data_IF_246004673025
#
_entry.id   IF_246004673025
#
_cell.length_a   1.000
_cell.length_b   1.000
_cell.length_c   1.000
_cell.angle_alpha   90.00
_cell.angle_beta   90.00
_cell.angle_gamma   90.00
#
_symmetry.space_group_name_H-M   'P 1'
#
loop_
_entity.id
_entity.type
_entity.pdbx_description
1 polymer ?
#
# COMPACT_ATOMS: atom_id res chain seq x y z
N UNK A 1 19.12 30.26 15.58
CA UNK A 1 19.98 30.02 16.85
C UNK A 1 19.76 28.19 16.48
N UNK A 2 20.78 27.46 16.86
CA UNK A 2 19.83 26.14 17.14
C UNK A 2 19.67 25.47 18.69
N UNK A 3 18.84 24.66 18.54
CA UNK A 3 18.01 24.46 20.05
C UNK A 3 19.16 23.42 20.77
N UNK A 4 20.56 23.36 20.49
CA UNK A 4 20.89 22.80 21.63
C UNK A 4 22.30 23.09 21.80
N UNK A 5 22.46 24.73 21.65
CA UNK A 5 23.11 25.45 22.78
C UNK A 5 23.19 24.99 24.16
N UNK A 6 24.48 23.98 24.69
CA UNK A 6 24.84 23.51 25.79
C UNK A 6 25.31 24.68 26.90
N UNK A 7 25.50 25.85 26.32
CA UNK A 7 25.65 27.18 27.34
C UNK A 7 24.25 27.46 27.70
N UNK A 8 23.47 27.59 26.45
CA UNK A 8 22.07 28.56 27.12
C UNK A 8 21.07 27.48 27.98
N UNK A 9 21.20 26.16 27.73
CA UNK A 9 20.57 25.17 28.73
C UNK A 9 21.19 25.21 29.92
N UNK A 10 22.52 25.47 30.34
CA UNK A 10 23.11 25.53 32.07
C UNK A 10 22.57 26.88 31.93
N UNK A 11 22.90 27.90 31.38
CA UNK A 11 21.89 29.27 32.13
C UNK A 11 20.41 29.02 32.45
N UNK A 12 19.56 28.92 31.34
CA UNK A 12 18.26 28.19 32.05
C UNK A 12 18.08 27.34 33.37
N UNK A 13 18.93 26.58 33.36
CA UNK A 13 19.19 25.58 34.45
C UNK A 13 19.84 26.36 35.87
N UNK A 14 20.62 27.50 35.80
CA UNK A 14 20.87 28.25 37.13
C UNK A 14 20.19 29.29 36.96
N UNK A 15 18.94 29.69 36.12
CA UNK A 15 18.29 30.62 36.50
C UNK A 15 16.94 29.64 36.86
N UNK A 16 16.55 28.42 37.50
CA UNK A 16 15.52 27.71 38.00
C UNK A 16 15.02 27.93 36.91
N UNK A 17 14.46 28.30 35.72
CA UNK A 17 13.60 27.69 34.25
C UNK A 17 13.35 26.57 33.71
N UNK A 18 14.02 25.43 34.10
CA UNK A 18 14.23 23.91 33.52
C UNK A 18 14.15 23.25 34.80
N UNK A 19 13.13 22.38 34.84
CA UNK A 19 13.41 21.26 35.82
C UNK A 19 13.40 19.40 34.57
N UNK A 20 15.12 19.47 34.89
CA UNK A 20 15.23 18.22 34.60
C UNK A 20 16.70 18.57 34.15
N UNK A 21 16.83 16.73 33.57
CA UNK A 21 18.37 16.74 32.98
C UNK A 21 18.34 17.37 31.52
N UNK A 22 19.72 17.66 30.90
CA UNK A 22 19.99 18.03 29.40
C UNK A 22 19.00 17.17 28.92
N UNK A 23 18.32 18.18 28.03
CA UNK A 23 17.39 17.23 26.71
C UNK A 23 18.43 16.22 25.87
N UNK A 24 18.32 15.22 26.54
CA UNK A 24 19.26 14.47 25.27
C UNK A 24 18.35 14.66 24.27
N UNK A 25 19.25 14.78 23.08
CA UNK A 25 18.85 14.97 22.08
C UNK A 25 17.98 14.43 21.32
N UNK A 26 16.60 14.81 21.17
CA UNK A 26 15.93 13.96 20.72
C UNK A 26 16.26 14.11 19.08
N UNK A 27 16.22 12.34 18.70
CA UNK A 27 16.62 12.04 17.57
C UNK A 27 15.83 12.80 16.49
N UNK A 28 16.24 13.72 16.10
CA UNK A 28 15.91 15.12 15.61
C UNK A 28 14.78 14.48 14.54
N UNK A 29 13.86 14.85 14.72
CA UNK A 29 12.62 14.66 14.60
C UNK A 29 12.42 14.31 13.10
N UNK A 30 12.79 13.24 12.44
CA UNK A 30 12.80 13.40 11.12
C UNK A 30 12.10 14.28 10.43
N UNK A 31 12.29 15.34 9.03
CA UNK A 31 11.81 16.39 8.79
C UNK A 31 10.83 15.67 8.10
N UNK A 32 9.86 15.24 7.38
CA UNK A 32 8.49 15.05 6.89
C UNK A 32 9.57 14.71 5.73
N UNK A 33 9.99 16.01 5.11
CA UNK A 33 10.58 15.83 3.73
C UNK A 33 12.27 15.01 3.67
N UNK A 34 12.80 14.67 4.69
CA UNK A 34 13.88 13.91 4.80
C UNK A 34 13.27 12.57 3.88
N UNK A 35 12.07 11.74 4.62
CA UNK A 35 11.66 10.71 4.69
C UNK A 35 10.77 10.57 2.94
N UNK A 36 10.17 11.48 2.72
CA UNK A 36 9.46 12.04 1.33
C UNK A 36 10.28 11.93 0.13
N UNK A 37 11.48 12.49 0.48
CA UNK A 37 13.26 12.67 -0.23
C UNK A 37 13.53 10.71 -0.40
N UNK A 38 13.70 10.24 0.86
CA UNK A 38 14.32 9.19 1.13
C UNK A 38 13.52 7.64 0.20
N UNK A 39 11.92 7.85 -0.29
CA UNK A 39 11.10 7.00 -0.10
C UNK A 39 10.70 7.63 -1.80
N UNK A 40 11.06 8.23 -2.38
CA UNK A 40 11.32 8.83 -3.96
C UNK A 40 12.72 8.41 -4.42
N UNK A 41 13.77 8.11 -3.44
CA UNK A 41 14.91 7.89 -3.86
C UNK A 41 14.53 6.40 -3.78
N UNK A 42 14.12 5.65 -3.12
CA UNK A 42 13.91 4.33 -3.30
C UNK A 42 13.23 3.93 -4.39
N UNK A 43 12.29 4.43 -4.29
CA UNK A 43 11.29 3.86 -5.59
C UNK A 43 12.28 4.48 -6.70
N UNK A 44 13.02 5.64 -7.24
CA UNK A 44 14.04 5.70 -8.15
C UNK A 44 15.12 4.85 -8.32
N UNK A 45 15.82 3.81 -7.45
CA UNK A 45 16.46 3.11 -7.58
C UNK A 45 16.07 1.30 -7.46
N UNK A 46 14.53 1.71 -7.16
CA UNK A 46 13.96 -0.07 -7.69
C UNK A 46 13.95 0.16 -9.18
N UNK A 47 13.38 1.08 -10.24
CA UNK A 47 13.25 1.34 -11.12
C UNK A 47 14.72 1.44 -12.04
N UNK A 48 15.48 2.00 -11.58
CA UNK A 48 16.89 1.61 -11.97
C UNK A 48 17.72 0.01 -12.10
N UNK A 49 17.27 -0.57 -10.95
CA UNK A 49 17.29 -1.73 -10.69
C UNK A 49 16.39 -2.68 -11.47
N UNK A 50 15.64 -2.50 -11.40
CA UNK A 50 14.67 -3.19 -12.46
C UNK A 50 15.41 -3.41 -14.23
N UNK A 51 15.59 -1.78 -14.36
CA UNK A 51 16.32 -1.99 -15.61
C UNK A 51 18.02 -2.42 -15.96
N UNK A 52 18.52 -2.37 -14.45
CA UNK A 52 20.03 -3.43 -14.61
C UNK A 52 19.97 -4.73 -14.53
N UNK A 53 18.56 -5.19 -13.80
CA UNK A 53 18.44 -6.22 -13.77
C UNK A 53 18.01 -7.34 -14.94
N UNK A 54 17.28 -6.68 -16.04
CA UNK A 54 16.50 -6.68 -17.14
C UNK A 54 17.43 -6.65 -18.01
N UNK A 55 18.46 -5.67 -18.14
CA UNK A 55 19.15 -5.66 -18.97
C UNK A 55 20.42 -6.12 -19.40
N UNK A 56 21.01 -6.91 -17.93
CA UNK A 56 22.62 -7.55 -17.33
C UNK A 56 21.86 -8.92 -17.61
N UNK A 57 21.12 -9.22 -17.37
CA UNK A 57 19.98 -10.63 -17.21
C UNK A 57 18.58 -11.14 -18.40
N UNK A 58 18.76 -10.35 -19.69
CA UNK A 58 18.14 -10.46 -20.94
C UNK A 58 17.93 -11.44 -21.48
N UNK A 59 19.27 -12.65 -21.34
CA UNK A 59 18.86 -13.33 -22.09
C UNK A 59 18.44 -14.69 -21.05
N UNK A 60 19.46 -14.61 -19.88
CA UNK A 60 18.20 -15.49 -19.15
C UNK A 60 16.68 -15.08 -18.59
N UNK A 61 16.48 -14.32 -18.66
CA UNK A 61 15.30 -13.44 -18.25
C UNK A 61 13.99 -14.60 -19.02
N UNK A 62 14.81 -14.98 -20.13
CA UNK A 62 14.08 -15.64 -21.33
C UNK A 62 13.56 -17.12 -21.20
N UNK A 63 14.61 -17.85 -19.97
CA UNK A 63 14.31 -18.61 -19.56
C UNK A 63 13.42 -19.46 -18.45
N UNK A 64 12.23 -19.85 -17.78
CA UNK A 64 11.19 -19.65 -16.65
C UNK A 64 12.36 -20.47 -15.68
N UNK A 65 12.83 -21.49 -16.10
CA UNK A 65 13.57 -22.16 -14.96
C UNK A 65 14.82 -21.50 -14.42
N UNK A 66 15.18 -20.29 -14.58
CA UNK A 66 16.04 -19.23 -14.78
C UNK A 66 15.42 -18.40 -13.81
N UNK A 67 14.57 -17.99 -14.51
CA UNK A 67 13.66 -16.56 -14.21
C UNK A 67 12.72 -16.47 -12.78
N UNK A 68 11.79 -17.56 -12.54
CA UNK A 68 10.99 -18.36 -11.67
C UNK A 68 12.44 -18.46 -10.19
N UNK A 69 13.34 -19.13 -10.05
CA UNK A 69 14.30 -19.25 -8.83
C UNK A 69 14.86 -18.07 -8.51
N UNK A 70 15.17 -16.86 -9.53
CA UNK A 70 15.64 -15.61 -9.36
C UNK A 70 14.76 -14.58 -8.45
N UNK A 71 13.42 -14.80 -9.44
CA UNK A 71 12.33 -14.01 -8.66
C UNK A 71 12.20 -14.22 -7.36
N UNK A 72 11.91 -15.50 -7.57
CA UNK A 72 11.56 -16.13 -5.83
C UNK A 72 12.59 -15.95 -4.44
N UNK A 73 14.33 -15.93 -4.94
CA UNK A 73 15.05 -16.00 -4.50
C UNK A 73 15.31 -14.58 -4.06
N UNK A 74 15.12 -13.54 -4.47
CA UNK A 74 15.11 -12.06 -4.65
C UNK A 74 14.01 -12.06 -3.35
N UNK A 75 12.86 -12.18 -3.80
CA UNK A 75 11.70 -11.76 -3.02
C UNK A 75 11.84 -12.63 -1.52
N UNK A 76 12.30 -13.75 -1.65
CA UNK A 76 13.00 -14.68 -0.14
C UNK A 76 14.20 -13.74 0.58
N UNK A 77 15.12 -13.04 -0.28
CA UNK A 77 15.84 -12.41 -0.04
C UNK A 77 15.29 -10.98 0.99
N UNK A 78 14.57 -10.75 0.20
CA UNK A 78 13.81 -9.10 0.49
C UNK A 78 12.86 -9.15 2.25
N UNK A 79 12.11 -10.23 1.79
CA UNK A 79 11.67 -11.10 3.67
C UNK A 79 12.41 -11.19 4.52
N UNK A 80 13.55 -11.74 4.26
CA UNK A 80 14.54 -12.15 5.31
C UNK A 80 15.29 -10.43 5.58
N UNK A 81 15.41 -9.81 4.55
CA UNK A 81 15.62 -8.46 5.10
C UNK A 81 14.99 -7.35 6.00
N UNK A 82 13.69 -7.52 5.56
CA UNK A 82 12.86 -7.19 6.12
C UNK A 82 12.12 -7.57 7.84
N UNK A 83 12.58 -8.89 8.23
CA UNK A 83 12.78 -9.46 9.60
C UNK A 83 13.89 -8.87 10.24
N UNK A 84 14.90 -8.47 9.89
CA UNK A 84 16.46 -7.80 10.24
C UNK A 84 16.49 -6.37 10.28
N UNK A 85 15.71 -5.91 9.51
CA UNK A 85 15.87 -4.52 9.27
C UNK A 85 15.79 -3.78 10.23
N UNK A 86 16.82 -2.97 11.04
CA UNK A 86 16.54 -1.26 12.20
C UNK A 86 16.63 -0.34 11.56
N UNK A 87 17.46 -0.34 10.42
CA UNK A 87 17.67 1.06 9.72
C UNK A 87 16.95 1.27 8.48
N UNK A 88 16.76 2.46 7.77
CA UNK A 88 15.92 2.54 6.86
C UNK A 88 16.86 2.71 5.76
N UNK A 89 17.90 2.55 5.61
CA UNK A 89 19.18 2.38 4.51
C UNK A 89 18.76 0.19 4.12
N UNK A 90 18.33 -0.32 5.06
CA UNK A 90 18.18 -2.06 4.88
C UNK A 90 16.76 -2.25 4.87
N UNK A 91 15.54 -1.15 5.34
CA UNK A 91 14.75 -1.30 4.66
C UNK A 91 14.82 -1.00 2.94
N UNK A 92 14.94 0.06 2.76
CA UNK A 92 15.09 0.39 1.18
C UNK A 92 15.16 -0.77 0.27
N UNK A 93 16.72 -1.56 0.54
CA UNK A 93 17.40 -2.27 0.01
C UNK A 93 16.20 -3.35 -0.13
N UNK A 94 15.74 -3.64 1.25
CA UNK A 94 14.24 -5.05 0.97
C UNK A 94 13.61 -4.32 0.41
N UNK A 95 12.81 -3.18 0.16
CA UNK A 95 11.92 -2.70 -1.16
C UNK A 95 12.40 -2.72 -2.29
N UNK A 96 13.61 -2.17 -3.19
CA UNK A 96 14.22 -2.48 -3.98
C UNK A 96 13.95 -3.90 -4.60
N UNK A 97 14.48 -4.62 -3.40
CA UNK A 97 14.64 -6.40 -4.22
C UNK A 97 13.35 -6.98 -4.34
N UNK A 98 12.01 -6.22 -3.73
CA UNK A 98 10.70 -6.96 -3.72
C UNK A 98 10.13 -6.52 -4.84
N UNK A 99 10.23 -5.36 -4.97
CA UNK A 99 9.71 -4.78 -6.16
C UNK A 99 10.36 -5.25 -7.70
N UNK A 100 11.72 -4.79 -7.46
CA UNK A 100 12.23 -5.97 -8.72
C UNK A 100 11.49 -7.58 -8.70
N UNK A 101 11.18 -8.17 -8.02
CA UNK A 101 11.12 -9.45 -7.97
C UNK A 101 9.96 -9.54 -8.87
N UNK A 102 8.79 -8.78 -8.11
CA UNK A 102 7.56 -8.65 -8.23
C UNK A 102 7.78 -8.27 -9.95
N UNK A 103 8.37 -7.41 -10.34
CA UNK A 103 7.95 -6.95 -11.89
C UNK A 103 8.80 -8.58 -12.80
N UNK A 104 9.73 -9.09 -12.08
CA UNK A 104 10.34 -10.23 -13.10
C UNK A 104 9.14 -11.00 -13.06
N UNK A 105 8.22 -11.43 -11.74
CA UNK A 105 7.47 -12.55 -11.96
C UNK A 105 6.45 -12.08 -12.85
N UNK A 106 5.60 -10.42 -12.58
CA UNK A 106 4.77 -10.59 -13.62
C UNK A 106 5.43 -10.31 -15.30
N UNK A 107 6.30 -9.83 -15.46
CA UNK A 107 6.68 -10.82 -17.37
C UNK A 107 6.98 -12.08 -17.65
N UNK A 108 7.50 -12.84 -16.22
CA UNK A 108 7.12 -14.35 -16.77
C UNK A 108 5.86 -14.54 -17.01
N UNK A 109 4.92 -13.98 -15.94
CA UNK A 109 3.60 -14.75 -16.11
C UNK A 109 3.19 -14.37 -17.35
N UNK A 110 2.94 -12.80 -17.67
CA UNK A 110 2.74 -11.89 -19.06
C UNK A 110 3.47 -12.92 -20.32
N UNK A 111 4.54 -13.48 -20.21
CA UNK A 111 5.20 -14.60 -21.22
C UNK A 111 4.93 -15.99 -21.73
N UNK A 112 4.98 -16.48 -20.71
CA UNK A 112 4.62 -18.08 -20.56
C UNK A 112 3.20 -18.50 -20.28
N UNK A 113 2.13 -17.20 -20.50
CA UNK A 113 1.02 -17.45 -19.91
C UNK A 113 0.66 -17.87 -21.77
N UNK A 114 0.18 -18.85 -22.13
CA UNK A 114 -0.32 -19.39 -23.79
C UNK A 114 -1.14 -18.06 -24.39
N UNK A 115 -0.75 -16.94 -25.39
CA UNK A 115 -1.44 -16.17 -25.80
C UNK A 115 -2.99 -16.98 -26.39
N UNK A 116 -2.82 -17.88 -27.21
CA UNK A 116 -4.16 -18.76 -27.43
C UNK A 116 -5.12 -19.08 -26.71
N UNK A 117 -4.70 -19.45 -25.31
CA UNK A 117 -5.49 -20.16 -24.52
C UNK A 117 -5.90 -19.47 -23.18
N UNK A 118 -4.50 -18.40 -22.74
CA UNK A 118 -4.88 -17.87 -21.65
C UNK A 118 -5.27 -15.61 -22.31
N UNK A 119 -6.47 -15.99 -21.71
CA UNK A 119 -6.60 -13.96 -21.89
C UNK A 119 -5.68 -13.43 -20.57
N UNK A 120 -5.66 -11.69 -21.12
CA UNK A 120 -4.82 -11.35 -20.25
C UNK A 120 -5.55 -11.11 -18.43
N UNK A 121 -6.69 -11.34 -18.85
CA UNK A 121 -7.91 -11.10 -17.69
C UNK A 121 -6.94 -12.48 -16.48
N UNK A 122 -6.47 -13.70 -16.74
CA UNK A 122 -5.81 -14.63 -15.81
C UNK A 122 -4.45 -13.79 -15.54
N UNK A 123 -3.87 -13.20 -16.37
CA UNK A 123 -2.66 -12.62 -15.72
C UNK A 123 -3.04 -11.65 -14.43
N UNK A 124 -3.68 -10.78 -14.82
CA UNK A 124 -4.28 -9.78 -14.26
C UNK A 124 -4.73 -10.31 -12.50
N UNK A 125 -5.24 -11.34 -12.77
CA UNK A 125 -5.92 -12.00 -11.58
C UNK A 125 -4.91 -13.02 -11.26
N UNK A 126 -3.73 -13.38 -11.93
CA UNK A 126 -2.48 -13.76 -10.87
C UNK A 126 -1.62 -13.16 -10.22
N UNK A 127 -1.48 -11.67 -11.02
CA UNK A 127 -1.06 -10.62 -10.09
C UNK A 127 -1.71 -10.18 -9.24
N UNK A 128 -3.09 -10.02 -9.03
CA UNK A 128 -3.65 -9.34 -8.02
C UNK A 128 -4.09 -10.47 -6.92
N UNK A 129 -3.71 -11.96 -7.20
CA UNK A 129 -3.63 -12.77 -6.22
C UNK A 129 -2.25 -12.79 -5.79
N UNK A 130 -1.48 -12.44 -6.24
CA UNK A 130 -0.07 -12.26 -5.87
C UNK A 130 0.16 -11.44 -5.07
N UNK A 131 -0.20 -10.05 -5.21
CA UNK A 131 -0.10 -8.68 -4.56
C UNK A 131 -0.65 -8.89 -3.21
N UNK A 132 -2.04 -9.48 -3.24
CA UNK A 132 -2.65 -9.95 -1.70
C UNK A 132 -1.84 -10.72 -0.78
N UNK A 133 -1.47 -11.92 -1.60
CA UNK A 133 -0.56 -12.75 -0.67
C UNK A 133 0.61 -11.95 0.11
N UNK A 134 1.24 -10.90 -1.01
CA UNK A 134 2.25 -10.15 -0.36
C UNK A 134 2.06 -9.74 0.24
N UNK A 135 0.53 -8.85 0.85
CA UNK A 135 0.35 -7.58 1.57
C UNK A 135 0.28 -8.70 2.90
N UNK A 136 -0.62 -9.92 2.95
CA UNK A 136 -0.72 -11.04 4.42
C UNK A 136 0.68 -11.02 4.78
N UNK A 137 1.90 -11.71 3.57
CA UNK A 137 3.16 -12.30 4.77
C UNK A 137 4.21 -11.58 5.38
N UNK A 138 4.69 -9.93 4.45
CA UNK A 138 5.54 -9.55 5.00
C UNK A 138 5.14 -8.29 5.92
N UNK A 139 5.63 -7.85 7.19
CA UNK A 139 5.48 -7.38 8.07
C UNK A 139 5.77 -5.96 7.79
N UNK A 140 6.47 -5.29 6.75
CA UNK A 140 6.78 -3.96 6.64
C UNK A 140 5.69 -3.05 6.60
N UNK A 141 5.11 -2.32 6.56
CA UNK A 141 4.30 -1.07 6.23
C UNK A 141 4.27 -0.76 4.73
N UNK A 142 5.36 -0.43 4.65
CA UNK A 142 5.33 0.37 2.96
C UNK A 142 5.35 -0.68 2.20
N UNK A 143 5.96 -1.57 2.13
CA UNK A 143 5.86 -2.83 1.43
C UNK A 143 3.97 -3.38 1.45
N UNK A 144 3.54 -3.25 2.51
CA UNK A 144 2.17 -3.74 2.34
C UNK A 144 1.26 -2.61 1.71
N UNK A 145 1.49 -1.76 1.84
CA UNK A 145 0.61 -0.28 1.55
C UNK A 145 0.60 -0.25 -0.31
N UNK A 146 2.17 -0.22 -1.01
CA UNK A 146 2.66 -0.27 -1.97
C UNK A 146 1.59 -1.58 -2.87
N UNK A 147 2.11 -3.12 -1.88
CA UNK A 147 1.24 -4.45 -2.82
C UNK A 147 -0.39 -4.25 -2.51
N UNK A 148 -0.84 -3.38 -1.57
CA UNK A 148 -2.04 -2.87 -1.53
C UNK A 148 -2.78 -1.99 -2.66
N UNK A 149 -1.56 -1.35 -3.25
CA UNK A 149 -2.03 -0.39 -3.93
C UNK A 149 -2.21 -1.00 -5.31
N UNK A 150 -0.89 -1.75 -5.75
CA UNK A 150 -0.66 -2.81 -6.39
C UNK A 150 -1.48 -3.72 -7.11
N UNK A 151 -2.42 -4.63 -5.91
CA UNK A 151 -3.73 -5.25 -5.82
C UNK A 151 -4.83 -4.37 -6.54
N UNK A 152 -4.87 -3.32 -6.19
CA UNK A 152 -6.23 -2.14 -6.81
C UNK A 152 -6.21 -1.94 -7.98
N UNK A 153 -5.03 -1.96 -8.13
CA UNK A 153 -4.33 -1.30 -9.77
C UNK A 153 -4.78 -3.06 -10.99
N UNK A 154 -4.40 -3.94 -10.36
CA UNK A 154 -4.49 -5.13 -11.06
C UNK A 154 -5.85 -5.26 -11.08
N UNK A 155 -6.85 -5.55 -9.86
CA UNK A 155 -8.26 -5.37 -9.91
C UNK A 155 -8.79 -4.65 -10.99
N UNK A 156 -8.30 -2.85 -10.85
CA UNK A 156 -9.09 -2.26 -11.55
C UNK A 156 -8.87 -2.13 -13.16
N UNK A 157 -7.51 -2.85 -13.46
CA UNK A 157 -7.46 -3.56 -15.31
C UNK A 157 -8.00 -4.90 -15.43
N UNK A 158 -8.13 -5.81 -14.21
CA UNK A 158 -9.62 -7.06 -14.95
C UNK A 158 -10.47 -6.65 -15.09
N UNK A 159 -11.39 -5.23 -14.73
CA UNK A 159 -12.66 -4.63 -14.46
C UNK A 159 -12.27 -3.91 -15.92
N UNK A 160 -11.33 -3.45 -16.27
CA UNK A 160 -11.03 -2.49 -17.44
C UNK A 160 -11.25 -3.46 -18.81
N UNK A 161 -10.79 -4.94 -18.61
CA UNK A 161 -10.77 -5.42 -19.94
C UNK A 161 -11.64 -5.80 -19.80
N UNK A 162 -12.90 -6.25 -19.14
CA UNK A 162 -14.36 -6.93 -19.05
C UNK A 162 -15.43 -5.53 -19.72
N UNK A 163 -14.93 -4.44 -19.87
CA UNK A 163 -15.59 -3.07 -19.96
C UNK A 163 -16.72 -3.25 -18.44
N UNK A 164 -15.85 -3.32 -17.65
CA UNK A 164 -16.62 -3.09 -16.29
C UNK A 164 -16.16 -2.28 -15.61
N UNK A 165 -15.17 -1.16 -15.89
CA UNK A 165 -14.08 0.02 -15.45
C UNK A 165 -15.33 0.95 -14.24
N UNK A 166 -15.82 1.30 -14.95
CA UNK A 166 -17.30 2.16 -14.19
C UNK A 166 -17.74 1.35 -12.61
N UNK A 167 -17.50 -0.20 -12.37
CA UNK A 167 -17.75 -0.71 -10.99
C UNK A 167 -16.41 -0.92 -10.08
N UNK A 168 -15.57 -0.35 -10.77
CA UNK A 168 -13.94 -0.45 -9.55
C UNK A 168 -14.05 0.70 -8.95
N UNK A 169 -14.92 2.02 -8.41
CA UNK A 169 -14.17 2.76 -7.21
C UNK A 169 -15.31 2.24 -6.22
N UNK A 170 -16.31 1.67 -6.32
CA UNK A 170 -17.14 1.50 -5.23
C UNK A 170 -16.93 0.50 -4.45
N UNK A 171 -16.77 -0.74 -5.24
CA UNK A 171 -15.98 -1.99 -4.24
C UNK A 171 -14.76 -1.68 -3.84
N UNK A 172 -14.06 -0.67 -4.28
CA UNK A 172 -13.06 -0.49 -3.47
C UNK A 172 -12.99 0.30 -2.69
N UNK A 173 -13.82 1.40 -2.15
CA UNK A 173 -14.04 2.23 -1.39
C UNK A 173 -14.72 1.41 -0.33
N UNK A 174 -15.79 0.74 -0.52
CA UNK A 174 -16.14 0.06 0.34
C UNK A 174 -15.76 -1.14 0.84
N UNK A 175 -14.36 -1.64 0.28
CA UNK A 175 -13.11 -2.13 1.42
C UNK A 175 -12.46 -1.43 2.02
N UNK A 176 -12.39 -0.07 0.96
CA UNK A 176 -11.37 0.66 2.20
C UNK A 176 -11.93 1.13 3.68
N UNK A 177 -13.59 1.59 3.19
CA UNK A 177 -13.89 1.94 4.75
C UNK A 177 -14.38 0.75 5.68
N UNK A 178 -14.76 -1.05 5.14
CA UNK A 178 -14.76 -1.37 6.17
C UNK A 178 -13.39 -1.80 6.64
N UNK A 179 -12.20 -1.65 6.20
CA UNK A 179 -10.65 -1.99 6.97
C UNK A 179 -10.54 -0.80 7.70
N UNK A 180 -10.77 0.31 7.56
CA UNK A 180 -11.25 1.56 8.11
C UNK A 180 -11.39 1.47 9.55
N UNK A 181 -13.01 0.92 9.36
CA UNK A 181 -13.82 0.92 10.67
C UNK A 181 -13.76 -0.13 11.76
N UNK A 182 -12.76 -1.83 10.81
CA UNK A 182 -12.36 -2.64 11.83
C UNK A 182 -11.24 -2.11 12.23
N UNK A 183 -11.05 -1.33 12.05
CA UNK A 183 -9.37 -1.36 12.48
C UNK A 183 -8.87 -1.86 13.86
N UNK A 184 -9.57 -0.94 14.58
CA UNK A 184 -9.66 -1.25 15.97
C UNK A 184 -10.20 -2.33 16.72
N UNK A 185 -10.62 -3.13 15.89
CA UNK A 185 -12.06 -4.07 16.50
C UNK A 185 -10.84 -5.27 16.34
N UNK A 186 -9.34 -5.71 16.01
CA UNK A 186 -8.67 -6.56 15.85
C UNK A 186 -7.14 -6.29 16.01
N UNK A 187 -6.90 -5.60 17.64
CA UNK A 187 -5.11 -5.30 17.71
C UNK A 187 -4.25 -6.05 16.47
N UNK A 188 -4.36 -7.52 17.02
CA UNK A 188 -3.85 -8.08 15.98
C UNK A 188 -3.55 -7.88 14.28
N UNK A 189 -4.21 -7.36 13.52
CA UNK A 189 -4.57 -7.17 12.47
C UNK A 189 -4.42 -5.24 12.21
N UNK A 190 -4.50 -4.77 12.67
CA UNK A 190 -3.81 -3.27 13.01
C UNK A 190 -3.18 -2.60 11.93
N UNK A 191 -1.80 -3.31 11.55
CA UNK A 191 -0.30 -3.40 11.14
C UNK A 191 -1.38 -3.34 9.60
N UNK A 192 -1.46 -4.54 9.16
CA UNK A 192 -1.68 -4.87 8.04
C UNK A 192 -3.12 -3.97 7.20
N UNK A 193 -4.09 -4.11 8.24
CA UNK A 193 -5.54 -2.80 7.71
C UNK A 193 -5.25 -1.36 7.55
N UNK A 194 -4.37 -0.58 8.06
CA UNK A 194 -4.03 0.52 8.16
C UNK A 194 -3.09 0.66 7.19
N UNK A 195 -1.82 -0.01 6.71
CA UNK A 195 -1.17 -0.07 4.95
C UNK A 195 -1.68 -0.45 4.18
N UNK A 196 -3.05 -1.71 4.08
CA UNK A 196 -3.96 -1.82 3.27
C UNK A 196 -4.83 -0.77 2.93
N UNK A 197 -5.48 -0.05 3.92
CA UNK A 197 -6.34 0.56 3.30
C UNK A 197 -5.57 2.27 2.96
N UNK A 198 -4.67 2.63 3.59
CA UNK A 198 -3.62 3.36 2.81
C UNK A 198 -3.23 3.30 1.15
N UNK A 199 -3.06 2.38 0.97
CA UNK A 199 -2.66 1.07 -0.44
C UNK A 199 -4.11 1.62 -1.39
N UNK A 200 -5.11 1.31 -0.90
CA UNK A 200 -5.99 1.51 -1.33
C UNK A 200 -6.64 2.72 -1.84
N UNK A 201 -6.64 3.76 -0.70
CA UNK A 201 -6.59 4.95 -0.67
C UNK A 201 -6.33 5.80 -2.18
N UNK A 202 -4.54 5.20 -2.11
CA UNK A 202 -3.52 5.77 -3.02
C UNK A 202 -4.17 5.47 -4.42
N UNK A 203 -4.57 3.93 -4.63
CA UNK A 203 -4.94 3.60 -5.80
C UNK A 203 -6.27 3.73 -6.36
N UNK A 204 -7.42 4.22 -5.82
CA UNK A 204 -8.43 4.87 -5.68
C UNK A 204 -8.40 6.09 -6.69
N UNK A 205 -7.54 6.96 -5.26
CA UNK A 205 -7.20 8.49 -6.21
C UNK A 205 -6.63 8.68 -7.35
N UNK A 206 -5.83 7.43 -7.74
CA UNK A 206 -5.33 6.93 -9.32
C UNK A 206 -6.08 7.01 -10.22
N UNK A 207 -7.28 6.04 -9.86
CA UNK A 207 -7.79 5.65 -10.85
C UNK A 207 -9.16 6.69 -10.93
N UNK A 208 -9.50 7.53 -10.19
CA UNK A 208 -10.46 8.50 -10.45
C UNK A 208 -9.84 9.89 -11.06
N UNK A 209 -8.85 10.26 -11.06
CA UNK A 209 -8.02 11.00 -11.53
C UNK A 209 -7.72 10.43 -13.51
N UNK A 210 -7.66 9.53 -13.28
CA UNK A 210 -7.38 8.93 -14.62
C UNK A 210 -8.97 8.39 -15.20
N UNK A 211 -9.94 8.10 -14.87
CA UNK A 211 -10.99 7.79 -14.85
C UNK A 211 -11.41 8.72 -16.10
N UNK A 212 -11.84 9.95 -16.50
CA UNK A 212 -13.02 11.06 -17.18
C UNK A 212 -11.54 10.26 -19.23
N UNK A 213 -10.18 10.06 -18.56
CA UNK A 213 -9.17 9.64 -20.17
C UNK A 213 -10.14 8.26 -20.05
N UNK A 214 -9.91 7.18 -19.50
CA UNK A 214 -10.68 5.87 -19.63
C UNK A 214 -12.21 6.00 -19.99
N UNK A 215 -12.94 7.20 -19.72
CA UNK A 215 -14.38 7.21 -20.20
C UNK A 215 -14.31 7.64 -21.91
N UNK A 216 -13.53 8.69 -21.92
CA UNK A 216 -13.27 9.11 -24.15
C UNK A 216 -13.18 7.84 -24.55
N UNK A 217 -12.14 6.80 -24.16
CA UNK A 217 -11.49 5.81 -24.89
C UNK A 217 -13.12 4.98 -25.00
N UNK A 218 -13.74 4.78 -24.18
CA UNK A 218 -15.36 3.81 -24.40
C UNK A 218 -16.38 4.21 -24.30
N UNK A 219 -16.32 5.03 -25.29
CA UNK A 219 -17.72 6.11 -25.68
C UNK A 219 -18.72 5.47 -26.10
N UNK A 220 -19.55 4.54 -25.89
CA UNK A 220 -20.43 4.21 -26.27
C UNK A 220 -21.62 3.70 -25.34
N UNK A 221 -21.12 3.49 -24.25
CA UNK A 221 -22.20 2.36 -23.29
C UNK A 221 -22.75 3.16 -22.63
N UNK A 222 -24.51 2.97 -21.90
CA UNK A 222 -25.41 3.53 -20.92
C UNK A 222 -25.11 3.28 -19.50
N UNK A 223 -24.26 2.93 -19.22
CA UNK A 223 -24.17 2.03 -18.07
C UNK A 223 -23.71 2.95 -17.07
N UNK A 224 -22.99 4.12 -17.46
CA UNK A 224 -22.84 5.62 -16.57
C UNK A 224 -23.84 5.42 -15.27
N UNK A 225 -25.20 5.48 -15.42
CA UNK A 225 -26.10 5.48 -14.29
C UNK A 225 -26.07 4.45 -13.25
N UNK A 226 -25.40 3.25 -13.61
CA UNK A 226 -25.78 2.04 -12.63
C UNK A 226 -24.99 2.22 -11.82
N UNK A 227 -23.34 2.82 -12.22
CA UNK A 227 -22.52 2.96 -11.38
C UNK A 227 -22.35 4.32 -10.38
N UNK A 228 -23.07 5.22 -10.69
CA UNK A 228 -23.41 5.75 -9.98
C UNK A 228 -24.29 5.14 -8.66
N UNK A 229 -25.11 4.61 -9.08
CA UNK A 229 -26.35 3.94 -8.24
C UNK A 229 -25.22 3.55 -7.32
N UNK A 230 -24.28 2.18 -7.80
CA UNK A 230 -23.15 1.98 -7.04
C UNK A 230 -22.28 2.39 -5.78
N UNK A 231 -22.04 3.29 -6.26
CA UNK A 231 -21.50 4.37 -5.62
C UNK A 231 -21.99 4.83 -4.54
N UNK A 232 -23.08 5.31 -4.48
CA UNK A 232 -24.27 5.79 -4.02
C UNK A 232 -24.48 4.50 -2.92
N UNK A 233 -25.05 3.45 -3.47
CA UNK A 233 -25.41 2.15 -2.28
C UNK A 233 -23.75 1.97 -1.49
N UNK A 234 -22.65 2.03 -2.07
CA UNK A 234 -21.69 1.50 -1.30
C UNK A 234 -21.44 3.03 -0.42
N UNK A 235 -21.33 3.82 -0.37
CA UNK A 235 -21.73 5.34 0.44
C UNK A 235 -22.61 5.09 1.46
N UNK A 236 -23.85 4.95 1.04
CA UNK A 236 -24.85 4.60 1.79
C UNK A 236 -24.50 3.15 2.73
N UNK A 237 -24.14 2.06 2.22
CA UNK A 237 -23.73 0.97 3.20
C UNK A 237 -22.40 1.75 4.20
N UNK A 238 -21.61 2.35 3.62
CA UNK A 238 -20.34 2.38 5.10
C UNK A 238 -21.07 3.81 5.96
N UNK A 239 -21.75 4.42 5.15
CA UNK A 239 -22.53 5.64 6.33
C UNK A 239 -23.51 4.77 7.22
N UNK A 240 -24.22 3.47 7.05
CA UNK A 240 -25.09 2.04 7.82
C UNK A 240 -24.25 1.91 8.58
N UNK A 241 -22.88 1.68 8.30
CA UNK A 241 -22.33 0.66 9.05
C UNK A 241 -21.45 1.52 10.23
N UNK A 242 -20.95 2.84 9.73
CA UNK A 242 -20.73 3.88 10.80
C UNK A 242 -21.68 3.92 11.62
N UNK A 243 -23.24 4.28 11.29
CA UNK A 243 -24.40 4.73 12.33
C UNK A 243 -24.55 3.18 13.26
N UNK A 244 -24.45 2.01 12.74
CA UNK A 244 -24.73 1.03 14.34
C UNK A 244 -24.09 1.02 14.83
N UNK A 245 -22.11 1.07 14.65
CA UNK A 245 -21.08 1.21 15.46
C UNK A 245 -21.54 1.94 16.36
N UNK A 246 -21.81 3.47 16.52
CA UNK A 246 -22.16 4.41 16.98
C UNK A 246 -23.49 4.73 17.96
N UNK A 247 -24.27 3.26 17.27
CA UNK A 247 -25.22 3.04 17.89
C UNK A 247 -24.99 2.20 19.16
N UNK A 248 -24.31 0.72 18.93
CA UNK A 248 -23.30 0.26 19.62
C UNK A 248 -22.38 0.56 20.62
N UNK A 249 -22.08 1.55 20.76
CA UNK A 249 -20.92 2.25 21.42
C UNK A 249 -21.41 3.31 22.75
N UNK A 250 -22.77 4.09 22.03
CA UNK A 250 -23.53 4.57 23.07
C UNK A 250 -24.62 3.81 23.72
N UNK A 251 -24.96 2.85 22.74
CA UNK A 251 -25.52 1.86 24.30
C UNK A 251 -24.76 0.90 25.09
N UNK A 252 -23.42 0.64 24.73
CA UNK A 252 -22.38 0.23 26.08
C UNK A 252 -22.21 1.54 27.27
N UNK A 253 -22.35 2.54 26.62
CA UNK A 253 -21.83 3.88 27.63
C UNK A 253 -23.11 4.12 28.61
N UNK A 254 -24.34 3.97 28.02
CA UNK A 254 -25.61 4.32 28.79
C UNK A 254 -25.52 2.90 29.89
N UNK A 255 -25.29 1.51 29.39
CA UNK A 255 -25.14 0.03 30.19
C UNK A 255 -24.37 0.67 31.50
N UNK A 256 -22.88 1.09 30.92
CA UNK A 256 -22.26 1.31 32.57
C UNK A 256 -22.65 2.40 33.10
N UNK A 257 -23.18 3.22 32.53
CA UNK A 257 -23.87 4.71 33.31
C UNK A 257 -24.88 3.97 34.33
N UNK A 258 -25.85 2.91 33.92
CA UNK A 258 -27.01 2.71 34.84
C UNK A 258 -26.63 1.51 35.87
N UNK A 259 -25.19 0.74 35.34
CA UNK A 259 -24.50 0.23 36.27
C UNK A 259 -23.81 0.40 37.41
N UNK A 260 -23.44 1.69 37.08
CA UNK A 260 -22.41 2.55 38.43
C UNK A 260 -23.50 3.08 39.39
#
# INVERSE_FOLDING_TARGET
>A
MTPNNPELWHLLNQKGLTAGGLPQNEELASLWYMDAFQAIATWMASLLFIGFVGALFNDALENIFLTIPLSLMMLAGAFSIFKIASQVITTNIGLVLSLTAQVLLAFIINEHVDKSTFDLTYTALALFALQVLLVLTFDNHVHRMMCAFFAACAFAFVMLIHDHYYWVVGPLLMVFCYLKLTEFSSPKWVKIKSAASAGLLAAVLLIQYNLPEMIRVTSQHPFHLSSEILNALALFGTVMMINQRTAMSVKAKAFAFFCA
#
